data_IF_331311029030
#
_entry.id   IF_331311029030
#
_cell.length_a   1.000
_cell.length_b   1.000
_cell.length_c   1.000
_cell.angle_alpha   90.00
_cell.angle_beta   90.00
_cell.angle_gamma   90.00
#
_symmetry.space_group_name_H-M   'P 1'
#
loop_
_entity.id
_entity.type
_entity.pdbx_description
1 polymer ?
#
# COMPACT_ATOMS: atom_id res chain seq x y z
N UNK A 1 30.53 -15.80 -2.99
CA UNK A 1 31.83 -16.30 -4.29
C UNK A 1 30.89 -16.44 -5.36
N UNK A 2 32.11 -15.82 -6.20
CA UNK A 2 31.93 -15.43 -7.94
C UNK A 2 31.31 -17.15 -8.63
N UNK A 3 30.49 -17.46 -9.32
CA UNK A 3 30.43 -18.31 -10.37
C UNK A 3 30.40 -17.96 -11.51
N UNK A 4 30.87 -17.97 -12.29
CA UNK A 4 30.98 -17.39 -13.66
C UNK A 4 30.78 -15.41 -13.82
N UNK A 5 30.17 -14.99 -14.19
CA UNK A 5 29.58 -13.68 -14.11
C UNK A 5 28.38 -13.27 -13.03
N UNK A 6 27.99 -13.97 -12.09
CA UNK A 6 27.08 -13.97 -11.03
C UNK A 6 27.45 -13.92 -9.70
N UNK A 7 27.24 -13.13 -8.25
CA UNK A 7 27.55 -13.41 -7.04
C UNK A 7 26.72 -14.15 -6.37
N UNK A 8 27.28 -15.33 -5.68
CA UNK A 8 26.12 -16.04 -4.47
C UNK A 8 26.48 -15.95 -3.11
N UNK A 9 25.46 -15.20 -2.64
CA UNK A 9 25.76 -14.73 -1.17
C UNK A 9 26.40 -16.30 -0.35
N UNK A 10 27.04 -16.30 0.99
CA UNK A 10 27.78 -17.11 1.43
C UNK A 10 28.86 -17.84 1.05
N UNK A 11 29.68 -18.41 1.54
CA UNK A 11 30.75 -19.19 1.28
C UNK A 11 30.38 -21.15 1.16
N UNK A 12 30.88 -21.58 0.37
CA UNK A 12 31.10 -23.27 -0.31
C UNK A 12 32.17 -23.67 0.60
N UNK A 13 33.34 -22.74 0.29
CA UNK A 13 34.74 -23.37 1.21
C UNK A 13 35.42 -22.36 2.00
N UNK A 14 35.39 -22.62 3.10
CA UNK A 14 36.45 -21.80 4.29
C UNK A 14 37.86 -21.23 3.53
N UNK A 15 38.09 -19.86 3.39
CA UNK A 15 39.69 -19.83 2.79
C UNK A 15 40.80 -20.89 3.92
N UNK A 16 41.82 -21.33 3.38
CA UNK A 16 42.87 -21.44 3.80
C UNK A 16 43.61 -20.29 4.56
N UNK A 17 44.69 -20.72 5.69
CA UNK A 17 45.80 -20.02 5.65
C UNK A 17 46.84 -19.15 5.09
N UNK A 18 47.11 -19.73 3.95
CA UNK A 18 47.53 -19.37 2.70
C UNK A 18 46.87 -19.11 1.18
N UNK A 19 46.10 -18.50 1.76
CA UNK A 19 44.80 -17.96 0.83
C UNK A 19 45.10 -16.52 0.82
N UNK A 20 45.43 -15.93 -0.54
CA UNK A 20 45.64 -14.74 -1.59
C UNK A 20 44.67 -14.05 -1.11
N UNK A 21 44.76 -12.56 -0.02
CA UNK A 21 44.06 -12.01 -0.10
C UNK A 21 43.90 -10.53 -0.88
N UNK A 22 42.69 -9.84 -1.97
CA UNK A 22 43.14 -8.99 -2.86
C UNK A 22 41.71 -8.04 -2.70
N UNK A 23 41.65 -6.74 -2.70
CA UNK A 23 40.60 -6.03 -2.90
C UNK A 23 40.10 -5.86 -4.07
N UNK A 24 38.49 -5.83 -3.72
CA UNK A 24 37.57 -6.43 -5.20
C UNK A 24 37.75 -5.27 -5.81
N UNK A 25 37.94 -5.22 -7.29
CA UNK A 25 37.64 -4.21 -8.31
C UNK A 25 36.51 -4.22 -8.74
N UNK A 26 36.43 -2.58 -9.24
CA UNK A 26 35.51 -2.03 -9.71
C UNK A 26 34.14 -2.87 -10.22
N UNK A 27 34.50 -3.91 -11.41
CA UNK A 27 33.73 -4.82 -11.81
C UNK A 27 32.78 -6.10 -11.06
N UNK A 28 33.88 -6.31 -9.98
CA UNK A 28 33.52 -7.43 -9.29
C UNK A 28 32.28 -6.78 -8.26
N UNK A 29 32.55 -5.78 -7.64
CA UNK A 29 31.66 -4.88 -7.14
C UNK A 29 30.42 -4.55 -7.52
N UNK A 30 30.17 -4.41 -9.21
CA UNK A 30 28.90 -4.19 -10.00
C UNK A 30 28.29 -5.01 -9.75
N UNK A 31 29.21 -6.44 -10.00
CA UNK A 31 27.93 -7.82 -9.84
C UNK A 31 27.91 -7.91 -8.51
N UNK A 32 28.25 -7.54 -7.53
CA UNK A 32 28.26 -7.75 -6.15
C UNK A 32 26.70 -7.30 -5.95
N UNK A 33 27.16 -5.71 -6.38
CA UNK A 33 26.19 -4.60 -5.63
C UNK A 33 24.38 -4.70 -6.78
N UNK A 34 24.96 -5.37 -7.34
CA UNK A 34 23.48 -5.28 -8.90
C UNK A 34 24.27 -4.32 -9.89
N UNK A 35 23.82 -4.36 -10.90
CA UNK A 35 24.34 -3.01 -12.08
C UNK A 35 22.84 -2.56 -12.13
N UNK A 36 22.70 -1.79 -13.12
CA UNK A 36 21.60 -1.14 -13.68
C UNK A 36 21.16 -1.52 -14.86
N UNK A 37 19.57 -2.27 -14.35
CA UNK A 37 18.92 -3.15 -15.47
C UNK A 37 18.23 -2.78 -15.61
N UNK A 38 17.25 -2.93 -16.55
CA UNK A 38 16.12 -2.21 -17.34
C UNK A 38 14.81 -2.13 -16.05
N UNK A 39 14.73 -3.51 -15.46
CA UNK A 39 13.50 -3.90 -14.11
C UNK A 39 14.49 -3.19 -13.19
N UNK A 40 15.21 -2.55 -13.08
CA UNK A 40 16.09 -2.01 -11.80
C UNK A 40 15.36 -0.46 -11.43
N UNK A 41 15.77 -0.45 -10.35
CA UNK A 41 14.85 0.82 -9.56
C UNK A 41 16.24 1.85 -8.99
N UNK A 42 16.51 2.89 -9.02
CA UNK A 42 17.50 3.60 -8.20
C UNK A 42 17.09 3.70 -6.64
N UNK A 43 17.79 3.48 -5.84
CA UNK A 43 17.50 2.96 -4.34
C UNK A 43 17.90 4.70 -3.61
N UNK A 44 19.31 4.64 -4.01
CA UNK A 44 20.29 5.73 -3.41
C UNK A 44 21.62 5.50 -3.87
N UNK A 45 22.28 6.45 -2.75
CA UNK A 45 24.09 6.16 -3.04
C UNK A 45 24.32 5.47 -1.33
N UNK A 46 25.64 4.72 -1.90
CA UNK A 46 26.50 4.02 -0.78
C UNK A 46 27.49 5.14 0.00
N UNK A 47 27.33 5.34 1.11
CA UNK A 47 28.74 6.45 1.47
C UNK A 47 29.48 5.71 1.97
N UNK A 48 29.94 4.15 2.16
CA UNK A 48 30.84 3.37 2.04
C UNK A 48 31.49 2.95 0.90
N UNK A 49 30.92 3.29 -0.64
CA UNK A 49 31.87 2.94 -1.66
C UNK A 49 31.63 4.07 -2.30
N UNK A 50 32.03 5.07 -2.11
CA UNK A 50 32.49 6.56 -2.95
C UNK A 50 31.49 6.88 -3.50
N UNK A 51 30.16 6.82 -2.81
CA UNK A 51 28.92 7.31 -3.45
C UNK A 51 28.70 6.61 -4.65
N UNK A 52 28.70 5.44 -4.55
CA UNK A 52 28.29 4.59 -5.71
C UNK A 52 26.61 4.37 -5.81
N UNK A 53 26.15 4.48 -6.91
CA UNK A 53 24.59 4.34 -7.29
C UNK A 53 24.46 2.65 -6.62
N UNK A 54 23.17 2.44 -5.69
CA UNK A 54 22.65 1.41 -5.42
C UNK A 54 21.19 1.37 -6.31
N UNK A 55 20.99 -0.12 -7.21
CA UNK A 55 19.98 -0.22 -7.93
C UNK A 55 18.83 -1.34 -6.75
N UNK A 56 17.72 -1.62 -7.36
CA UNK A 56 17.59 -2.52 -6.74
C UNK A 56 16.56 -3.45 -8.02
N UNK A 57 15.67 -4.41 -8.00
CA UNK A 57 14.80 -5.11 -8.54
C UNK A 57 13.52 -4.34 -8.39
N UNK A 58 12.64 -3.86 -8.88
CA UNK A 58 11.31 -3.22 -8.84
C UNK A 58 10.63 -4.57 -8.52
N UNK A 59 10.52 -5.62 -9.16
CA UNK A 59 9.35 -6.63 -8.70
C UNK A 59 10.07 -6.93 -7.43
N UNK A 60 11.36 -7.47 -6.79
CA UNK A 60 11.78 -7.92 -5.82
C UNK A 60 11.25 -6.96 -4.72
N UNK A 61 11.10 -5.71 -4.70
CA UNK A 61 10.76 -4.48 -3.82
C UNK A 61 8.85 -4.47 -3.62
N UNK A 62 8.47 -4.63 -5.65
CA UNK A 62 7.07 -4.39 -4.77
C UNK A 62 5.85 -5.62 -5.47
N UNK A 63 6.61 -6.87 -5.12
CA UNK A 63 5.93 -7.92 -5.59
C UNK A 63 6.16 -8.62 -4.12
N UNK A 64 7.06 -8.25 -3.19
CA UNK A 64 6.41 -8.82 -1.51
C UNK A 64 6.77 -7.69 -1.10
N UNK A 65 6.10 -8.59 0.05
CA UNK A 65 6.23 -7.54 1.69
C UNK A 65 7.63 -6.73 1.76
N UNK A 66 7.37 -5.47 2.34
CA UNK A 66 8.81 -4.66 2.38
C UNK A 66 8.86 -3.99 3.94
N UNK A 67 9.43 -3.73 5.17
CA UNK A 67 9.28 -2.78 5.51
C UNK A 67 10.14 -2.01 6.08
N UNK A 68 10.30 -0.64 6.10
CA UNK A 68 11.54 0.11 6.48
C UNK A 68 11.48 0.57 8.20
N UNK A 69 11.90 0.53 8.97
CA UNK A 69 12.37 0.59 10.47
C UNK A 69 13.42 1.90 10.81
N UNK A 70 12.70 2.17 11.82
CA UNK A 70 13.74 3.56 11.85
C UNK A 70 13.09 4.28 13.40
N UNK A 71 13.75 5.25 14.00
CA UNK A 71 13.44 6.24 14.76
C UNK A 71 12.47 7.46 14.36
N UNK A 72 11.84 8.12 15.61
CA UNK A 72 11.76 8.87 14.67
C UNK A 72 12.04 10.52 14.30
N UNK A 73 12.35 10.77 12.69
CA UNK A 73 13.06 12.05 12.32
C UNK A 73 14.23 11.12 11.67
N UNK A 74 13.96 9.82 11.38
CA UNK A 74 14.91 9.38 10.86
C UNK A 74 14.89 8.85 9.59
N UNK A 75 14.12 9.52 8.73
CA UNK A 75 13.85 9.54 7.71
C UNK A 75 12.76 8.58 7.07
N UNK A 76 12.31 7.79 7.22
CA UNK A 76 11.35 6.67 6.96
C UNK A 76 10.53 7.16 5.95
N UNK A 77 9.81 7.75 6.02
CA UNK A 77 8.12 8.75 5.74
C UNK A 77 9.46 9.53 4.12
N UNK A 78 10.46 10.09 4.56
CA UNK A 78 11.12 10.44 3.31
C UNK A 78 11.72 9.47 2.08
N UNK A 79 12.27 8.82 2.59
CA UNK A 79 12.97 7.83 1.88
C UNK A 79 11.80 6.77 1.14
N UNK A 80 10.63 6.12 1.61
CA UNK A 80 9.54 5.79 1.20
C UNK A 80 9.20 6.76 -0.16
N UNK A 81 8.97 7.80 0.08
CA UNK A 81 8.73 8.76 -0.84
C UNK A 81 9.32 8.88 -2.40
N UNK A 82 10.47 8.73 -1.67
CA UNK A 82 11.81 8.85 -2.80
C UNK A 82 11.82 7.83 -3.62
N UNK A 83 11.78 6.82 -3.21
CA UNK A 83 11.96 5.22 -3.55
C UNK A 83 10.36 5.05 -4.60
N UNK A 84 9.16 6.03 -4.04
CA UNK A 84 8.03 5.87 -4.93
C UNK A 84 8.45 6.86 -5.89
N UNK A 85 8.92 8.03 -5.93
CA UNK A 85 8.88 8.86 -6.69
C UNK A 85 10.09 8.33 -7.90
N UNK A 86 10.87 7.85 -7.36
CA UNK A 86 12.08 7.20 -8.73
C UNK A 86 11.19 6.46 -9.18
N UNK A 87 10.22 5.57 -8.74
CA UNK A 87 9.10 4.97 -9.83
C UNK A 87 8.75 5.43 -11.38
N UNK A 88 7.79 6.70 -10.69
CA UNK A 88 7.30 7.99 -11.75
C UNK A 88 8.62 9.02 -12.40
N UNK A 89 9.64 8.78 -11.96
CA UNK A 89 10.61 10.06 -12.39
C UNK A 89 11.55 8.91 -13.25
N UNK A 90 11.59 7.51 -13.64
CA UNK A 90 12.09 6.75 -14.14
C UNK A 90 11.06 6.19 -15.84
N UNK A 91 11.52 6.94 -16.66
CA UNK A 91 10.93 6.67 -18.01
C UNK A 91 10.79 5.38 -18.32
N UNK A 92 11.98 4.44 -17.91
CA UNK A 92 11.94 3.16 -18.45
C UNK A 92 11.29 1.79 -17.63
N UNK A 93 10.56 1.94 -16.60
CA UNK A 93 9.76 1.69 -15.46
C UNK A 93 7.99 2.08 -16.17
N UNK A 94 8.01 1.13 -16.85
CA UNK A 94 6.70 1.03 -17.23
C UNK A 94 5.71 0.21 -16.45
N UNK A 95 5.28 0.60 -15.34
CA UNK A 95 3.83 0.29 -14.99
C UNK A 95 2.96 0.19 -15.48
N UNK A 96 2.18 -0.27 -16.43
CA UNK A 96 0.87 -0.48 -16.89
C UNK A 96 0.72 -0.92 -15.82
N UNK A 97 -0.92 -0.32 -16.02
CA UNK A 97 -1.75 -0.52 -14.76
C UNK A 97 -2.09 -0.79 -13.18
N UNK A 98 -0.49 0.07 -12.95
CA UNK A 98 -0.65 -0.29 -11.55
C UNK A 98 -0.95 0.50 -10.96
N UNK A 99 -1.50 0.16 -9.94
CA UNK A 99 -2.40 1.30 -8.89
C UNK A 99 -2.05 1.56 -7.28
N UNK A 100 -1.19 2.42 -6.76
CA UNK A 100 -0.48 2.39 -5.15
C UNK A 100 -1.62 2.94 -4.73
N UNK A 101 -1.30 2.81 -3.97
CA UNK A 101 -2.90 3.14 -2.44
C UNK A 101 -1.66 3.27 -1.40
N UNK A 102 -1.74 4.87 -0.91
CA UNK A 102 -1.01 5.01 0.48
C UNK A 102 -2.31 5.57 1.18
N UNK A 103 -1.73 4.30 2.83
CA UNK A 103 -3.07 5.12 3.80
C UNK A 103 -1.85 5.77 4.77
N UNK A 104 -1.85 7.27 4.85
CA UNK A 104 -1.79 7.69 5.28
C UNK A 104 -2.18 8.47 7.03
N UNK A 105 -1.90 7.95 7.71
CA UNK A 105 -2.07 8.14 8.82
C UNK A 105 -1.24 10.01 9.50
N UNK A 106 -0.97 10.17 9.44
CA UNK A 106 0.05 11.27 9.75
C UNK A 106 -0.31 12.85 8.45
N UNK A 107 -0.39 12.92 7.78
CA UNK A 107 -0.32 13.47 6.35
C UNK A 107 0.96 14.02 5.82
N UNK A 108 1.84 12.64 5.88
CA UNK A 108 3.48 13.03 5.39
C UNK A 108 3.47 12.70 3.78
N UNK A 109 2.83 12.63 3.12
CA UNK A 109 2.81 12.11 1.97
C UNK A 109 2.25 13.22 0.97
N UNK A 110 1.32 13.71 1.17
CA UNK A 110 0.43 14.86 0.39
C UNK A 110 1.55 15.51 -0.38
N UNK A 111 2.05 16.23 -0.07
CA UNK A 111 3.33 17.37 -0.41
C UNK A 111 4.46 16.33 -0.85
N UNK A 112 4.75 14.91 -0.92
CA UNK A 112 5.75 14.24 -2.08
C UNK A 112 5.11 14.07 -3.11
N UNK A 113 3.72 14.08 -3.42
CA UNK A 113 2.83 13.18 -4.60
C UNK A 113 1.75 14.27 -4.99
N UNK A 114 1.61 15.39 -4.64
CA UNK A 114 1.01 16.41 -5.33
C UNK A 114 1.79 16.80 -6.57
N UNK A 115 2.75 17.12 -6.89
CA UNK A 115 3.41 17.70 -8.38
C UNK A 115 3.21 16.24 -9.13
N UNK A 116 3.01 14.88 -9.21
CA UNK A 116 3.38 13.97 -10.12
C UNK A 116 3.05 13.88 -11.06
N UNK A 117 1.17 14.37 -11.34
CA UNK A 117 0.89 14.65 -12.66
C UNK A 117 1.50 15.90 -13.59
N UNK A 118 2.25 16.80 -13.17
CA UNK A 118 2.91 17.51 -13.82
C UNK A 118 4.32 17.28 -14.01
N UNK A 119 4.84 16.37 -13.55
CA UNK A 119 6.52 15.79 -13.88
C UNK A 119 6.06 14.11 -14.80
N UNK A 120 4.67 13.50 -14.62
CA UNK A 120 4.58 12.40 -15.64
C UNK A 120 2.66 12.63 -15.83
N UNK A 121 2.67 13.12 -16.86
CA UNK A 121 1.13 12.97 -16.85
C UNK A 121 0.61 11.53 -17.35
N UNK A 122 1.43 10.71 -17.71
CA UNK A 122 0.73 9.23 -17.16
C UNK A 122 0.20 8.99 -15.92
N UNK A 123 0.69 9.37 -15.30
CA UNK A 123 0.12 9.02 -13.53
C UNK A 123 -0.72 9.83 -13.45
N UNK A 124 -1.94 9.39 -12.92
CA UNK A 124 -2.78 9.85 -12.13
C UNK A 124 -2.68 10.37 -10.75
N UNK A 125 -2.60 11.81 -9.71
CA UNK A 125 -3.19 11.09 -8.31
C UNK A 125 -3.96 11.95 -7.82
N UNK A 126 -4.79 11.19 -7.25
CA UNK A 126 -5.84 11.73 -6.13
C UNK A 126 -5.50 11.67 -4.62
N UNK A 127 -5.89 12.55 -3.73
CA UNK A 127 -5.66 12.53 -2.59
C UNK A 127 -7.07 13.02 -1.91
N UNK A 128 -7.90 11.94 -1.29
CA UNK A 128 -8.68 11.77 -0.73
C UNK A 128 -8.61 11.82 1.02
N UNK A 129 -9.72 12.61 1.37
CA UNK A 129 -9.59 13.01 2.90
C UNK A 129 -10.60 12.81 3.79
N UNK A 130 -10.95 12.42 5.30
CA UNK A 130 -12.15 12.55 5.55
C UNK A 130 -12.28 14.26 6.14
N UNK A 131 -11.29 14.84 5.61
CA UNK A 131 -11.57 16.36 6.19
C UNK A 131 -10.59 17.70 4.98
N UNK A 132 -11.62 17.37 4.02
CA UNK A 132 -10.94 18.30 3.11
C UNK A 132 -10.87 19.90 3.38
N UNK A 133 -9.36 20.23 3.63
CA UNK A 133 -9.25 21.32 3.29
C UNK A 133 -8.79 22.57 2.52
N UNK A 134 -8.14 22.18 0.94
CA UNK A 134 -7.73 22.68 0.12
C UNK A 134 -8.11 22.31 -0.82
N UNK A 135 -8.30 23.45 -1.88
CA UNK A 135 -9.10 23.13 -2.87
C UNK A 135 -8.24 21.86 -4.08
N UNK A 136 -9.21 20.92 -4.46
CA UNK A 136 -8.43 19.50 -5.15
C UNK A 136 -8.61 18.46 -3.73
N UNK A 137 -8.84 18.67 -2.53
CA UNK A 137 -8.84 17.36 -2.10
C UNK A 137 -10.81 16.57 -1.95
N UNK A 138 -10.41 15.41 -2.13
CA UNK A 138 -11.33 14.61 -2.20
C UNK A 138 -11.97 13.97 -0.64
N UNK A 139 -13.34 14.07 -0.72
CA UNK A 139 -13.55 13.73 0.57
C UNK A 139 -13.85 12.32 0.30
N UNK A 140 -13.02 11.32 1.54
CA UNK A 140 -13.63 10.32 1.49
C UNK A 140 -15.25 9.73 1.42
N UNK A 141 -15.39 9.06 1.04
CA UNK A 141 -16.94 8.38 1.14
C UNK A 141 -17.26 6.98 0.73
N UNK A 142 -17.23 6.00 1.96
CA UNK A 142 -17.71 4.72 1.87
C UNK A 142 -18.68 4.56 1.57
N UNK A 143 -19.79 3.94 0.90
CA UNK A 143 -20.98 3.47 0.74
C UNK A 143 -21.22 2.45 1.53
N UNK A 144 -22.38 2.98 2.30
CA UNK A 144 -22.72 1.85 3.55
C UNK A 144 -22.81 0.57 3.27
N UNK A 145 -23.17 -0.14 2.08
CA UNK A 145 -23.49 -1.12 1.37
C UNK A 145 -22.47 -1.59 1.60
N UNK A 146 -20.97 -1.58 1.45
CA UNK A 146 -19.63 -2.28 1.59
C UNK A 146 -18.97 -2.60 2.81
N UNK A 147 -19.90 -1.62 3.96
CA UNK A 147 -19.39 -1.88 5.27
C UNK A 147 -19.61 -3.28 6.21
N UNK A 148 -19.21 -3.85 6.65
CA UNK A 148 -19.51 -5.14 7.50
C UNK A 148 -20.76 -4.97 8.62
N UNK A 149 -21.01 -6.03 9.21
CA UNK A 149 -21.28 -5.50 10.73
C UNK A 149 -20.38 -5.21 12.23
N UNK A 150 -19.52 -5.53 11.69
CA UNK A 150 -17.87 -4.93 12.49
C UNK A 150 -17.67 -4.01 12.29
N UNK A 151 -17.48 -3.30 11.04
CA UNK A 151 -17.14 -1.64 10.45
C UNK A 151 -18.29 -1.02 10.98
N UNK A 152 -19.63 -1.94 11.05
CA UNK A 152 -20.92 -0.65 11.55
C UNK A 152 -20.67 -0.70 13.54
N UNK A 153 -20.31 -1.87 14.04
CA UNK A 153 -20.34 -1.74 14.99
C UNK A 153 -18.99 -1.11 15.71
N UNK A 154 -17.75 -0.58 14.95
CA UNK A 154 -16.60 0.65 14.59
C UNK A 154 -17.03 1.81 15.13
N UNK A 155 -17.92 1.81 13.78
CA UNK A 155 -18.36 3.67 13.09
C UNK A 155 -19.28 3.80 14.63
N UNK A 156 -20.35 3.21 15.41
CA UNK A 156 -21.34 3.21 16.32
C UNK A 156 -20.73 3.28 17.21
N UNK A 157 -19.39 2.90 17.62
CA UNK A 157 -18.82 2.28 18.98
C UNK A 157 -19.96 1.33 19.81
N UNK A 158 -20.19 0.40 19.28
CA UNK A 158 -20.73 -0.60 19.87
C UNK A 158 -19.69 -1.79 20.86
N UNK A 159 -19.83 -1.38 21.99
CA UNK A 159 -19.29 -2.59 22.59
C UNK A 159 -19.99 -3.76 23.28
N UNK A 160 -21.30 -3.81 23.15
CA UNK A 160 -22.16 -4.44 24.20
C UNK A 160 -22.76 -5.31 22.67
N UNK A 161 -23.13 -6.78 23.28
CA UNK A 161 -23.51 -7.91 22.76
C UNK A 161 -24.95 -7.41 22.24
N UNK A 162 -25.77 -6.62 22.83
CA UNK A 162 -27.25 -6.17 22.71
C UNK A 162 -27.01 -5.31 21.50
N UNK A 163 -26.28 -4.32 21.68
CA UNK A 163 -25.63 -3.62 20.50
C UNK A 163 -25.72 -4.36 19.15
N UNK A 164 -24.85 -4.70 19.01
CA UNK A 164 -23.90 -5.73 17.82
C UNK A 164 -25.27 -6.56 17.65
N UNK A 165 -26.18 -7.30 18.18
CA UNK A 165 -27.23 -7.64 17.55
C UNK A 165 -28.79 -6.88 16.99
N UNK A 166 -28.43 -5.48 17.77
CA UNK A 166 -29.57 -4.92 16.84
C UNK A 166 -28.75 -4.34 15.42
N UNK A 167 -27.56 -3.98 15.46
CA UNK A 167 -26.66 -3.69 14.31
C UNK A 167 -26.91 -4.45 12.94
N UNK A 168 -26.46 -6.11 13.54
CA UNK A 168 -27.10 -7.00 12.88
C UNK A 168 -28.35 -7.17 12.51
N UNK A 169 -29.48 -7.32 12.73
CA UNK A 169 -30.80 -6.97 12.41
C UNK A 169 -31.27 -5.27 11.30
N UNK A 170 -30.61 -4.49 11.60
CA UNK A 170 -30.69 -3.67 11.18
C UNK A 170 -30.10 -3.54 9.93
N UNK A 171 -29.18 -3.92 9.97
CA UNK A 171 -28.15 -4.15 8.32
C UNK A 171 -28.79 -5.33 7.40
N UNK A 172 -29.63 -6.31 8.41
CA UNK A 172 -30.23 -7.08 7.23
C UNK A 172 -31.76 -6.94 6.73
N UNK A 173 -32.16 -5.94 7.52
CA UNK A 173 -33.73 -5.37 7.32
C UNK A 173 -33.05 -4.32 6.31
N UNK A 174 -32.43 -3.69 5.94
CA UNK A 174 -32.05 -2.25 5.41
C UNK A 174 -31.70 -2.76 3.91
N UNK A 175 -31.00 -4.26 4.09
CA UNK A 175 -30.81 -5.26 2.55
C UNK A 175 -31.96 -5.67 2.17
N UNK A 176 -32.83 -5.90 2.84
CA UNK A 176 -34.17 -6.52 2.32
C UNK A 176 -35.36 -5.10 1.89
N UNK A 177 -34.99 -4.28 2.25
CA UNK A 177 -35.87 -2.84 1.54
C UNK A 177 -34.87 -1.95 0.50
N UNK A 178 -33.79 -2.00 0.66
CA UNK A 178 -33.12 -1.93 -0.42
C UNK A 178 -33.67 -2.77 -1.90
N UNK A 179 -33.87 -3.46 -1.89
CA UNK A 179 -34.19 -4.56 -2.93
C UNK A 179 -35.85 -4.66 -3.24
N UNK A 180 -36.06 -4.71 -4.81
CA UNK A 180 -37.12 -4.36 -5.67
C UNK A 180 -37.56 -5.50 -6.41
N UNK A 181 -38.19 -6.69 -5.89
CA UNK A 181 -39.18 -7.79 -6.57
C UNK A 181 -39.86 -8.11 -6.21
N UNK A 182 -41.04 -9.10 -6.57
CA UNK A 182 -42.08 -9.42 -6.23
C UNK A 182 -42.04 -10.17 -4.72
N UNK A 183 -41.24 -11.26 -4.61
CA UNK A 183 -40.57 -11.71 -3.87
C UNK A 183 -40.27 -11.02 -2.48
N UNK A 184 -39.62 -10.15 -2.66
CA UNK A 184 -39.15 -9.30 -1.56
C UNK A 184 -40.19 -8.07 -1.31
N UNK A 185 -41.30 -7.91 -1.62
CA UNK A 185 -42.08 -6.87 -1.86
C UNK A 185 -42.85 -7.83 -0.74
N UNK A 186 -43.06 -8.96 -1.48
CA UNK A 186 -44.10 -9.63 0.14
C UNK A 186 -43.44 -9.64 1.03
N UNK A 187 -42.05 -9.91 1.24
CA UNK A 187 -41.65 -10.54 2.52
C UNK A 187 -41.64 -8.89 3.09
N UNK A 188 -41.58 -8.01 2.73
CA UNK A 188 -41.62 -6.70 3.23
C UNK A 188 -43.03 -6.69 4.14
N UNK A 189 -43.89 -6.25 3.11
CA UNK A 189 -45.32 -6.47 3.49
C UNK A 189 -45.55 -7.78 5.03
N UNK A 190 -45.20 -8.62 4.86
CA UNK A 190 -44.95 -9.39 5.88
C UNK A 190 -44.71 -8.90 7.29
N UNK A 191 -42.91 -8.33 6.91
CA UNK A 191 -42.16 -7.70 8.13
C UNK A 191 -42.91 -6.15 8.65
N UNK A 192 -43.86 -5.46 7.67
CA UNK A 192 -44.28 -4.64 8.21
C UNK A 192 -45.55 -4.83 9.18
N UNK A 193 -46.38 -5.51 8.62
CA UNK A 193 -47.62 -6.19 9.21
C UNK A 193 -47.37 -6.79 10.46
N UNK A 194 -46.13 -7.52 10.61
CA UNK A 194 -45.62 -8.57 11.90
C UNK A 194 -45.30 -7.12 13.09
N UNK A 195 -44.47 -6.62 12.44
CA UNK A 195 -43.56 -5.02 13.46
C UNK A 195 -45.43 -4.64 14.11
N UNK A 196 -46.49 -3.97 12.75
CA UNK A 196 -47.46 -3.48 13.75
C UNK A 196 -48.15 -4.14 14.38
N UNK A 197 -48.15 -5.64 13.78
CA UNK A 197 -49.38 -6.18 15.21
C UNK A 197 -48.30 -6.25 16.49
N UNK A 198 -47.57 -6.69 16.86
CA UNK A 198 -46.53 -6.73 17.69
C UNK A 198 -46.48 -5.31 18.90
N UNK A 199 -46.72 -3.92 18.13
CA UNK A 199 -47.37 -2.51 18.50
C UNK A 199 -48.45 -2.70 19.55
N UNK A 200 -49.11 -2.97 18.68
CA UNK A 200 -50.86 -2.97 18.60
C UNK A 200 -51.54 -4.03 19.93
N UNK A 201 -50.63 -5.15 20.30
CA UNK A 201 -51.07 -6.30 21.40
C UNK A 201 -49.81 -6.87 21.98
#
# INVERSE_FOLDING_TARGET
EFVGTRFIAGTIKKPSLNSLLRVINNDELNIIMGMQDKDSLYIGKSPIYENRKIYAGINDLFSNHMAIFGNSGSGKSCSVSRIIQNIFLNPQVLTYNANLFIFDAYGEYKNAFKSINQINPNYQYKFITTNPVEPGDELLQIPVYLLSNDDLALLLNAENHSQLTIIERASKLAKIFSENNDNVNKLKNHLIASAIQSVLF
#
